data_IF_652937795637
#
_entry.id   IF_652937795637
#
_cell.length_a   1.000
_cell.length_b   1.000
_cell.length_c   1.000
_cell.angle_alpha   90.00
_cell.angle_beta   90.00
_cell.angle_gamma   90.00
#
_symmetry.space_group_name_H-M   'P 1'
#
loop_
_entity.id
_entity.type
_entity.pdbx_description
1 polymer ?
#
# COMPACT_ATOMS: atom_id res chain seq x y z
N UNK A 1 23.56 -18.21 -2.02
CA UNK A 1 23.18 -19.31 -2.91
C UNK A 1 21.99 -19.54 -2.38
N UNK A 2 21.78 -19.28 -1.05
CA UNK A 2 20.22 -20.04 -1.21
C UNK A 2 19.03 -19.27 -1.26
N UNK A 3 19.12 -17.73 -1.03
CA UNK A 3 18.13 -17.39 -1.65
C UNK A 3 17.90 -17.66 -3.33
N UNK A 4 19.00 -17.92 -3.93
CA UNK A 4 18.74 -18.24 -5.39
C UNK A 4 17.96 -19.64 -5.74
N UNK A 5 18.18 -20.63 -4.85
CA UNK A 5 17.68 -21.96 -4.49
C UNK A 5 16.27 -21.61 -4.39
N UNK A 6 15.47 -20.92 -3.13
CA UNK A 6 14.16 -20.68 -2.83
C UNK A 6 12.73 -20.06 -3.78
N UNK A 7 13.94 -18.80 -4.62
CA UNK A 7 13.63 -18.29 -5.89
C UNK A 7 13.10 -19.38 -6.79
N UNK A 8 13.81 -20.48 -6.99
CA UNK A 8 13.60 -21.82 -8.30
C UNK A 8 12.54 -22.59 -8.12
N UNK A 9 12.68 -22.16 -6.17
CA UNK A 9 11.52 -23.47 -5.67
C UNK A 9 10.25 -22.68 -5.72
N UNK A 10 10.24 -21.83 -5.74
CA UNK A 10 9.41 -20.87 -5.84
C UNK A 10 8.39 -20.22 -7.09
N UNK A 11 9.06 -20.18 -8.20
CA UNK A 11 8.66 -20.49 -9.18
C UNK A 11 8.61 -22.09 -10.17
N UNK A 12 8.40 -22.82 -9.11
CA UNK A 12 8.41 -23.89 -10.10
C UNK A 12 6.97 -24.40 -10.44
N UNK A 13 6.98 -25.58 -11.17
CA UNK A 13 5.47 -25.60 -11.72
C UNK A 13 4.42 -26.72 -10.91
N UNK A 14 5.50 -27.36 -10.09
CA UNK A 14 5.04 -28.17 -8.81
C UNK A 14 4.44 -27.36 -7.52
N UNK A 15 3.13 -27.45 -7.19
CA UNK A 15 2.44 -27.08 -6.13
C UNK A 15 3.01 -27.41 -4.72
N UNK A 16 3.51 -28.57 -4.39
CA UNK A 16 3.91 -28.77 -3.33
C UNK A 16 5.57 -28.06 -3.39
N UNK A 17 5.81 -28.51 -4.36
CA UNK A 17 7.26 -27.57 -4.20
C UNK A 17 7.41 -26.21 -3.55
N UNK A 18 6.25 -25.46 -4.31
CA UNK A 18 6.04 -24.11 -3.86
C UNK A 18 5.55 -23.54 -2.74
N UNK A 19 4.81 -24.82 -2.09
CA UNK A 19 4.39 -24.74 -0.55
C UNK A 19 5.46 -25.20 0.06
N UNK A 20 6.26 -26.12 -0.13
CA UNK A 20 7.37 -26.18 0.92
C UNK A 20 8.15 -24.80 1.09
N UNK A 21 8.42 -24.95 0.13
CA UNK A 21 9.45 -23.84 -0.20
C UNK A 21 8.86 -22.60 0.59
N UNK A 22 7.56 -21.89 0.70
CA UNK A 22 6.56 -20.38 1.15
C UNK A 22 7.22 -21.11 2.40
N UNK A 23 7.25 -22.59 3.37
CA UNK A 23 6.90 -22.68 4.51
C UNK A 23 8.40 -22.59 4.89
N UNK A 24 9.33 -22.66 4.27
CA UNK A 24 10.84 -23.18 4.73
C UNK A 24 11.34 -21.40 4.58
N UNK A 25 10.46 -20.94 3.97
CA UNK A 25 10.73 -19.39 3.56
C UNK A 25 10.55 -18.50 4.91
N UNK A 26 9.51 -18.41 5.74
CA UNK A 26 8.92 -18.49 7.39
C UNK A 26 10.25 -18.12 8.00
N UNK A 27 11.31 -19.27 8.21
CA UNK A 27 11.99 -19.30 9.08
C UNK A 27 13.30 -18.70 8.49
N UNK A 28 13.30 -18.65 6.77
CA UNK A 28 14.76 -18.08 6.47
C UNK A 28 14.72 -16.61 6.72
N UNK A 29 13.23 -15.77 6.33
CA UNK A 29 13.15 -14.31 6.65
C UNK A 29 13.43 -13.77 8.50
N UNK A 30 13.28 -14.58 8.89
CA UNK A 30 13.42 -14.23 10.47
C UNK A 30 15.05 -14.67 11.04
N UNK A 31 15.91 -15.12 10.38
CA UNK A 31 17.54 -15.42 10.17
C UNK A 31 18.13 -14.04 9.92
N UNK A 32 19.35 -14.15 10.82
CA UNK A 32 19.99 -12.43 10.98
C UNK A 32 20.32 -12.13 9.62
N UNK A 33 20.91 -13.09 9.26
CA UNK A 33 21.92 -13.47 7.50
C UNK A 33 21.19 -12.96 6.42
N UNK A 34 20.08 -12.93 6.60
CA UNK A 34 18.93 -12.33 5.37
C UNK A 34 19.07 -11.57 5.72
N UNK A 35 17.94 -10.67 6.90
CA UNK A 35 17.62 -9.69 7.21
C UNK A 35 19.29 -8.35 7.36
N UNK A 36 19.99 -9.03 6.96
CA UNK A 36 22.05 -8.06 6.75
C UNK A 36 21.88 -8.04 5.27
N UNK A 37 21.06 -8.96 4.07
CA UNK A 37 21.00 -9.29 2.84
C UNK A 37 21.42 -7.50 2.33
N UNK A 38 21.97 -7.47 1.25
CA UNK A 38 21.65 -5.96 0.53
C UNK A 38 19.95 -6.25 -0.30
N UNK A 39 19.58 -5.21 -0.58
CA UNK A 39 18.57 -4.66 -1.50
C UNK A 39 17.80 -5.42 -2.58
N UNK A 40 18.68 -6.26 -3.54
CA UNK A 40 18.86 -7.18 -4.79
C UNK A 40 18.58 -8.28 -3.95
N UNK A 41 18.93 -9.06 -2.87
CA UNK A 41 18.57 -10.77 -2.37
C UNK A 41 16.89 -10.15 -2.46
N UNK A 42 16.56 -9.32 -1.81
CA UNK A 42 15.07 -9.02 -1.06
C UNK A 42 14.41 -9.21 -2.35
N UNK A 43 14.78 -8.48 -3.51
CA UNK A 43 14.11 -8.07 -4.97
C UNK A 43 14.23 -9.19 -5.73
N UNK A 44 15.05 -9.99 -5.71
CA UNK A 44 15.10 -11.68 -6.15
C UNK A 44 14.05 -12.76 -5.92
N UNK A 45 13.83 -12.43 -3.87
CA UNK A 45 12.98 -13.43 -3.23
C UNK A 45 11.52 -12.93 -3.89
N UNK A 46 11.33 -11.52 -3.89
CA UNK A 46 10.32 -10.84 -3.95
C UNK A 46 9.58 -11.37 -5.52
N UNK A 47 10.52 -11.33 -6.63
CA UNK A 47 10.10 -12.20 -8.25
C UNK A 47 9.68 -13.73 -7.96
N UNK A 48 10.40 -14.32 -7.16
CA UNK A 48 10.20 -15.52 -6.53
C UNK A 48 8.54 -15.98 -6.29
N UNK A 49 8.30 -14.86 -5.07
CA UNK A 49 6.72 -15.01 -4.49
C UNK A 49 6.09 -14.42 -6.02
N UNK A 50 6.20 -13.62 -6.93
CA UNK A 50 5.71 -13.14 -7.79
C UNK A 50 5.32 -14.27 -9.07
N UNK A 51 5.86 -15.21 -8.73
CA UNK A 51 6.04 -16.66 -9.97
C UNK A 51 4.88 -16.98 -9.31
N UNK A 52 5.04 -17.77 -7.50
CA UNK A 52 4.33 -18.03 -6.97
C UNK A 52 2.80 -17.81 -7.05
N UNK A 53 2.85 -16.76 -6.98
CA UNK A 53 1.08 -15.91 -6.81
C UNK A 53 0.78 -16.36 -8.63
N UNK A 54 1.95 -16.11 -9.54
CA UNK A 54 1.82 -16.23 -11.36
C UNK A 54 0.90 -17.72 -11.40
N UNK A 55 1.48 -18.87 -10.55
CA UNK A 55 0.73 -20.35 -11.11
C UNK A 55 -0.16 -21.17 -9.79
N UNK A 56 -0.45 -19.68 -8.94
CA UNK A 56 -2.19 -20.16 -8.32
C UNK A 56 -3.20 -19.82 -8.95
N UNK A 57 -4.22 -20.75 -9.93
CA UNK A 57 -5.21 -20.69 -10.71
C UNK A 57 -6.58 -20.39 -10.11
N UNK A 58 -6.72 -20.86 -8.83
CA UNK A 58 -7.87 -21.29 -7.99
C UNK A 58 -7.82 -20.07 -7.43
N UNK A 59 -9.23 -19.67 -7.50
CA UNK A 59 -9.95 -18.24 -6.40
C UNK A 59 -9.62 -18.37 -4.59
N UNK A 60 -9.88 -19.56 -3.72
CA UNK A 60 -9.44 -20.02 -2.68
C UNK A 60 -8.18 -20.10 -2.49
N UNK A 61 -7.77 -20.72 -2.81
CA UNK A 61 -5.82 -20.26 -2.89
C UNK A 61 -5.07 -19.18 -3.45
N UNK A 62 -5.87 -18.11 -4.11
CA UNK A 62 -5.08 -17.26 -4.38
C UNK A 62 -5.20 -16.16 -3.14
N UNK A 63 -6.56 -16.09 -2.54
CA UNK A 63 -6.73 -15.70 -1.37
C UNK A 63 -5.67 -16.04 0.00
N UNK A 64 -5.65 -17.32 -0.26
CA UNK A 64 -4.69 -17.48 0.99
C UNK A 64 -3.51 -16.96 0.97
N UNK A 65 -2.98 -17.31 -0.23
CA UNK A 65 -1.50 -17.37 -0.69
C UNK A 65 -1.45 -15.19 -0.57
N UNK A 66 -1.88 -14.61 -1.01
CA UNK A 66 -2.17 -13.27 -1.07
C UNK A 66 -2.07 -12.83 0.67
N UNK A 67 -2.82 -13.47 1.50
CA UNK A 67 -2.87 -13.15 2.83
C UNK A 67 -1.57 -14.04 3.71
N UNK A 68 -1.05 -15.07 3.23
CA UNK A 68 0.47 -15.69 3.29
C UNK A 68 1.54 -14.66 2.90
N UNK A 69 1.21 -14.04 2.05
CA UNK A 69 2.76 -13.24 1.76
C UNK A 69 2.57 -11.91 1.83
N UNK A 70 1.03 -11.45 2.70
CA UNK A 70 1.05 -9.98 3.55
C UNK A 70 1.90 -10.19 4.70
N UNK A 71 1.26 -11.36 5.38
CA UNK A 71 1.74 -11.40 6.77
C UNK A 71 3.26 -12.40 6.76
N UNK A 72 4.06 -12.51 5.67
CA UNK A 72 5.44 -12.24 5.79
C UNK A 72 6.06 -10.98 6.44
N UNK A 73 5.84 -9.99 6.34
CA UNK A 73 5.33 -8.42 6.44
C UNK A 73 5.73 -8.49 8.06
N UNK A 74 4.90 -9.07 8.67
CA UNK A 74 4.84 -9.36 10.18
C UNK A 74 5.71 -10.01 10.77
N UNK A 75 6.58 -11.04 10.44
CA UNK A 75 7.37 -11.82 10.76
C UNK A 75 9.02 -10.91 11.05
N UNK A 76 9.02 -10.23 10.45
CA UNK A 76 9.90 -8.95 10.97
C UNK A 76 9.70 -8.22 12.71
N UNK A 77 8.85 -8.06 12.92
CA UNK A 77 8.55 -7.72 14.05
C UNK A 77 8.53 -8.37 14.88
N UNK A 78 9.80 -7.65 16.32
CA UNK A 78 9.27 -8.36 17.24
C UNK A 78 9.29 -7.37 18.39
N UNK A 79 8.30 -7.69 19.80
CA UNK A 79 8.07 -6.86 20.70
C UNK A 79 9.22 -5.79 21.42
N UNK A 80 10.14 -6.55 21.54
CA UNK A 80 11.45 -5.85 22.17
C UNK A 80 12.10 -4.56 21.54
N UNK A 81 11.74 -4.39 20.24
CA UNK A 81 11.83 -3.54 19.32
C UNK A 81 11.08 -2.10 19.86
N UNK A 82 10.27 -2.23 20.39
CA UNK A 82 9.36 -1.07 20.80
C UNK A 82 9.71 -0.41 21.96
N UNK A 83 10.67 -1.43 22.92
CA UNK A 83 11.41 -0.93 23.95
C UNK A 83 12.74 0.07 23.49
N UNK A 84 13.29 0.11 22.90
CA UNK A 84 14.48 0.49 21.94
C UNK A 84 14.10 1.81 21.35
N UNK A 85 13.59 3.10 21.79
CA UNK A 85 12.99 3.80 20.86
C UNK A 85 14.06 4.72 20.03
N UNK A 86 15.14 4.70 20.47
CA UNK A 86 15.94 5.95 19.73
C UNK A 86 16.94 5.75 18.28
N UNK A 87 16.96 4.31 17.77
CA UNK A 87 17.19 3.40 16.52
C UNK A 87 16.42 2.42 16.05
N UNK A 88 16.39 2.93 14.42
CA UNK A 88 15.93 2.07 13.64
C UNK A 88 16.37 0.73 13.73
N UNK A 89 15.69 -0.38 14.05
CA UNK A 89 16.64 -1.88 14.21
C UNK A 89 16.96 -2.49 12.88
N UNK A 90 17.70 -3.73 13.26
CA UNK A 90 17.93 -4.35 11.99
C UNK A 90 16.57 -5.06 11.37
N UNK A 91 15.71 -5.26 12.09
CA UNK A 91 14.64 -5.87 11.52
C UNK A 91 13.34 -4.86 10.99
N UNK A 92 13.26 -3.29 11.46
CA UNK A 92 12.90 -2.07 10.30
C UNK A 92 13.56 -1.86 9.26
N UNK A 93 14.98 -2.15 9.26
CA UNK A 93 15.97 -1.71 7.90
C UNK A 93 15.31 -3.06 7.13
N UNK A 94 15.03 -4.43 7.98
CA UNK A 94 14.86 -5.41 6.91
C UNK A 94 13.30 -5.55 6.20
N UNK A 95 12.16 -4.76 7.31
CA UNK A 95 11.10 -4.99 6.87
C UNK A 95 11.10 -3.54 5.48
N UNK A 96 11.61 -2.67 6.23
CA UNK A 96 11.64 -1.31 4.69
C UNK A 96 12.21 -2.18 3.27
N UNK A 97 13.28 -2.72 3.64
CA UNK A 97 14.03 -3.23 2.55
C UNK A 97 13.14 -4.62 1.73
N UNK A 98 12.00 -5.00 2.42
CA UNK A 98 11.34 -6.23 1.90
C UNK A 98 10.36 -5.68 1.28
N UNK A 99 9.53 -4.60 2.00
CA UNK A 99 8.61 -3.57 1.25
C UNK A 99 9.32 -2.99 0.13
N UNK A 100 10.26 -2.55 0.08
CA UNK A 100 10.61 -1.39 -1.52
C UNK A 100 10.89 -3.20 -2.37
N UNK A 101 11.05 -4.17 -2.00
CA UNK A 101 11.53 -5.20 -2.70
C UNK A 101 10.18 -5.70 -3.21
N UNK A 102 9.26 -5.68 -3.20
CA UNK A 102 7.68 -5.97 -3.13
C UNK A 102 6.92 -4.80 -4.46
N UNK A 103 7.53 -3.60 -4.14
CA UNK A 103 7.08 -2.40 -4.71
C UNK A 103 7.47 -2.22 -5.75
N UNK A 104 8.84 -2.66 -5.91
CA UNK A 104 9.75 -2.52 -7.02
C UNK A 104 9.25 -3.93 -7.87
N UNK A 105 9.35 -4.85 -7.77
CA UNK A 105 8.98 -6.60 -8.53
C UNK A 105 7.54 -5.57 -9.10
N UNK A 106 6.66 -5.23 -7.94
CA UNK A 106 5.07 -5.21 -8.44
C UNK A 106 4.95 -4.27 -9.82
N UNK A 107 5.60 -2.95 -9.42
CA UNK A 107 6.15 -1.53 -10.81
C UNK A 107 6.79 -2.31 -12.17
N UNK A 108 7.53 -3.08 -11.97
CA UNK A 108 8.22 -3.65 -13.30
C UNK A 108 7.44 -4.66 -13.72
N UNK A 109 6.83 -5.24 -13.42
CA UNK A 109 5.97 -6.67 -13.90
C UNK A 109 4.56 -5.84 -14.35
N UNK A 110 4.31 -4.96 -14.05
CA UNK A 110 3.09 -4.47 -13.82
C UNK A 110 2.06 -4.62 -15.37
N UNK A 111 3.11 -4.36 -16.14
CA UNK A 111 2.20 -4.33 -17.52
C UNK A 111 2.51 -5.66 -18.21
N UNK A 112 3.24 -6.46 -17.63
CA UNK A 112 3.32 -7.86 -18.21
C UNK A 112 2.12 -8.72 -17.42
N UNK A 113 1.09 -8.39 -16.34
CA UNK A 113 0.16 -9.13 -16.18
C UNK A 113 -1.02 -8.97 -17.25
N UNK A 114 -1.54 -10.20 -17.47
CA UNK A 114 -2.78 -10.04 -18.38
C UNK A 114 -4.03 -9.84 -17.57
N UNK A 115 -5.25 -9.44 -18.22
CA UNK A 115 -6.84 -9.34 -17.64
C UNK A 115 -6.84 -10.40 -16.54
N UNK A 116 -6.30 -11.65 -16.99
CA UNK A 116 -7.45 -12.57 -15.77
C UNK A 116 -6.55 -12.58 -14.85
N UNK A 117 -5.03 -12.22 -15.09
CA UNK A 117 -4.63 -12.43 -14.04
C UNK A 117 -4.52 -11.17 -13.13
N UNK A 118 -5.04 -10.25 -13.70
CA UNK A 118 -4.98 -9.05 -12.57
C UNK A 118 -5.87 -8.98 -11.08
N UNK A 119 -6.95 -9.21 -11.04
CA UNK A 119 -7.42 -9.50 -10.10
C UNK A 119 -6.81 -9.79 -8.69
N UNK A 120 -5.84 -10.85 -8.72
CA UNK A 120 -5.20 -11.61 -7.86
C UNK A 120 -4.08 -10.58 -7.66
N UNK A 121 -3.30 -9.85 -8.59
CA UNK A 121 -2.84 -9.36 -8.08
C UNK A 121 -3.03 -7.68 -7.17
N UNK A 122 -4.24 -7.69 -7.51
CA UNK A 122 -4.54 -6.32 -7.39
C UNK A 122 -4.88 -6.72 -5.70
N UNK A 123 -5.65 -7.73 -5.72
CA UNK A 123 -5.73 -8.55 -3.72
C UNK A 123 -4.43 -8.52 -3.16
N UNK A 124 -3.54 -9.18 -4.09
CA UNK A 124 -2.14 -9.19 -3.19
C UNK A 124 -1.62 -7.77 -2.80
N UNK A 125 -1.83 -6.47 -4.29
CA UNK A 125 -1.71 -5.72 -3.19
C UNK A 125 -2.28 -4.95 -2.04
N UNK A 126 -3.15 -5.30 -1.86
CA UNK A 126 -4.35 -4.79 -0.48
C UNK A 126 -4.10 -5.56 0.61
N UNK A 127 -3.66 -6.89 0.28
CA UNK A 127 -3.09 -7.42 1.49
C UNK A 127 -1.73 -7.11 1.62
N UNK A 128 -1.09 -7.06 1.10
CA UNK A 128 0.87 -6.84 1.57
C UNK A 128 0.64 -4.89 2.21
N UNK A 129 -0.07 -4.43 1.32
CA UNK A 129 -0.29 -2.56 1.95
C UNK A 129 -0.80 -2.91 3.73
N UNK A 130 -2.24 -3.69 3.53
CA UNK A 130 -2.62 -3.88 4.90
C UNK A 130 -1.16 -4.17 6.30
N UNK A 131 -1.14 -5.52 5.39
CA UNK A 131 0.09 -5.80 6.49
C UNK A 131 1.68 -5.01 6.39
N UNK A 132 1.67 -4.35 5.98
CA UNK A 132 2.92 -3.23 5.72
C UNK A 132 2.51 -1.87 6.82
N UNK A 133 1.13 -1.65 6.58
CA UNK A 133 0.17 -0.43 7.78
C UNK A 133 0.73 -1.41 9.06
N UNK A 134 0.07 -2.61 9.10
CA UNK A 134 0.09 -3.58 10.29
C UNK A 134 1.19 -3.14 11.42
N UNK A 135 2.40 -3.80 10.30
CA UNK A 135 3.72 -3.59 11.12
C UNK A 135 3.78 -2.43 11.64
N UNK A 136 3.77 -1.25 11.02
CA UNK A 136 3.65 0.27 11.66
C UNK A 136 3.02 0.38 12.80
N UNK A 137 1.59 0.02 12.98
CA UNK A 137 1.21 -0.01 13.76
C UNK A 137 1.53 -1.03 15.14
N UNK A 138 1.95 -2.27 14.87
CA UNK A 138 2.41 -2.79 15.64
C UNK A 138 3.66 -2.35 16.62
N UNK A 139 4.80 -1.19 15.94
CA UNK A 139 5.54 -0.64 16.26
C UNK A 139 5.16 0.91 16.69
N UNK A 140 3.85 1.11 16.80
CA UNK A 140 3.32 1.97 17.71
C UNK A 140 3.91 3.20 16.92
N UNK A 141 3.75 2.98 15.46
CA UNK A 141 3.77 4.33 14.79
C UNK A 141 5.21 5.33 14.66
N UNK A 142 5.88 4.42 15.34
CA UNK A 142 7.67 4.92 15.65
C UNK A 142 7.87 6.48 14.37
N UNK A 143 8.02 7.18 14.73
CA UNK A 143 8.23 8.44 14.04
C UNK A 143 9.17 7.77 12.76
N UNK A 144 10.84 8.19 12.96
CA UNK A 144 12.13 7.21 12.35
C UNK A 144 11.21 6.09 11.70
N UNK A 145 10.61 5.44 11.57
CA UNK A 145 10.51 4.08 10.64
C UNK A 145 9.54 4.86 9.63
N UNK A 146 7.92 5.20 10.17
CA UNK A 146 7.10 6.20 9.58
C UNK A 146 7.40 6.76 8.22
N UNK A 147 8.68 7.65 8.56
CA UNK A 147 9.25 8.31 7.82
C UNK A 147 10.37 7.90 6.60
N UNK A 148 10.55 6.83 6.99
CA UNK A 148 11.92 5.68 6.34
C UNK A 148 10.71 5.41 5.71
N UNK A 149 9.69 5.07 5.73
CA UNK A 149 9.10 4.01 4.98
C UNK A 149 8.28 4.68 4.24
N UNK A 150 7.71 5.97 4.27
CA UNK A 150 6.90 6.98 3.11
C UNK A 150 8.12 7.22 2.44
N UNK A 151 9.15 7.76 2.73
CA UNK A 151 10.49 7.96 2.11
C UNK A 151 10.66 7.21 1.27
N UNK A 152 11.03 5.93 1.54
CA UNK A 152 11.81 5.18 0.57
C UNK A 152 11.41 3.83 0.52
N UNK A 153 10.07 3.93 0.79
CA UNK A 153 9.08 3.06 0.23
C UNK A 153 8.05 3.77 -0.69
N UNK A 154 7.29 4.17 -0.22
CA UNK A 154 5.76 5.37 -0.85
C UNK A 154 6.02 6.39 -1.90
N UNK A 155 6.91 7.14 -1.32
CA UNK A 155 7.41 8.51 -2.22
C UNK A 155 8.48 7.80 -3.28
N UNK A 156 9.18 6.39 -2.72
CA UNK A 156 10.65 6.39 -3.88
C UNK A 156 9.66 5.96 -4.99
N UNK A 157 8.85 4.80 -5.00
CA UNK A 157 8.69 4.03 -6.33
C UNK A 157 6.82 4.49 -6.41
N UNK A 158 5.70 3.93 -6.01
CA UNK A 158 4.32 3.63 -6.24
C UNK A 158 3.73 5.11 -6.41
N UNK A 159 3.98 5.63 -5.43
CA UNK A 159 3.62 7.05 -5.02
C UNK A 159 4.60 8.30 -5.46
N UNK A 160 5.34 8.21 -6.58
CA UNK A 160 6.20 8.96 -7.01
C UNK A 160 5.91 10.06 -7.82
N UNK A 161 5.57 9.78 -8.31
CA UNK A 161 4.74 11.36 -9.73
C UNK A 161 5.07 10.64 -11.49
N UNK A 162 6.74 9.87 -11.48
CA UNK A 162 7.17 9.01 -12.06
C UNK A 162 6.26 8.37 -13.26
N UNK A 163 6.32 9.11 -14.91
CA UNK A 163 6.03 8.40 -15.90
C UNK A 163 6.03 7.38 -16.04
N UNK A 164 7.64 6.99 -15.43
CA UNK A 164 7.97 5.13 -15.36
C UNK A 164 7.34 4.16 -14.75
N UNK A 165 6.04 4.92 -13.97
CA UNK A 165 5.41 4.01 -12.84
C UNK A 165 3.68 4.22 -13.78
N UNK A 166 3.33 2.87 -13.94
CA UNK A 166 1.97 2.55 -14.47
C UNK A 166 1.08 3.27 -13.49
N UNK A 167 0.36 4.11 -13.90
CA UNK A 167 -0.99 4.94 -12.99
C UNK A 167 -2.14 3.65 -12.70
N UNK A 168 -1.67 2.47 -12.78
CA UNK A 168 -2.89 1.78 -12.53
C UNK A 168 -2.74 1.62 -10.95
N UNK A 169 -1.09 1.84 -10.47
CA UNK A 169 -0.66 1.08 -9.24
C UNK A 169 -1.46 1.99 -8.29
N UNK A 170 -0.60 3.55 -8.79
CA UNK A 170 -1.10 4.85 -7.42
C UNK A 170 -2.57 4.90 -7.51
N UNK A 171 -3.25 4.27 -8.72
CA UNK A 171 -4.92 4.48 -9.12
C UNK A 171 -5.57 3.28 -7.84
N UNK A 172 -5.03 2.05 -7.77
CA UNK A 172 -5.25 1.24 -6.85
C UNK A 172 -4.84 1.53 -5.46
N UNK A 173 -4.10 2.24 -4.70
CA UNK A 173 -3.51 2.64 -3.52
C UNK A 173 -4.73 3.73 -3.68
N UNK A 174 -5.18 4.66 -3.92
CA UNK A 174 -6.02 5.49 -3.87
C UNK A 174 -7.32 4.65 -3.53
N UNK A 175 -7.59 3.98 -4.22
CA UNK A 175 -9.06 3.10 -4.22
C UNK A 175 -9.24 2.56 -2.86
N UNK A 176 -8.29 1.73 -2.36
CA UNK A 176 -7.73 0.65 -1.00
C UNK A 176 -7.32 1.46 0.09
N UNK A 177 -6.81 2.71 0.41
CA UNK A 177 -5.88 3.32 1.51
C UNK A 177 -6.71 3.35 1.98
N UNK A 178 -7.97 4.03 2.42
CA UNK A 178 -8.77 4.54 3.85
C UNK A 178 -9.31 3.45 3.78
N UNK A 179 -9.95 2.00 3.19
CA UNK A 179 -10.49 0.69 3.59
C UNK A 179 -9.23 0.16 4.80
N UNK A 180 -8.20 0.19 4.26
CA UNK A 180 -7.31 -0.77 4.44
C UNK A 180 -6.82 -0.29 6.14
N UNK A 181 -7.02 1.42 6.22
CA UNK A 181 -6.75 2.34 7.69
C UNK A 181 -8.17 1.88 8.16
N UNK A 182 -9.51 2.05 7.82
CA UNK A 182 -10.46 1.61 8.71
C UNK A 182 -10.42 0.29 9.03
N UNK A 183 -9.76 -1.02 8.29
CA UNK A 183 -9.60 -1.87 8.90
C UNK A 183 -8.95 -2.56 9.77
N UNK A 184 -7.34 -1.50 9.97
CA UNK A 184 -6.71 -1.81 10.96
C UNK A 184 -7.36 -1.13 12.34
N UNK A 185 -8.00 0.47 11.94
CA UNK A 185 -8.69 0.67 13.33
C UNK A 185 -9.48 -0.05 14.26
N UNK A 186 -10.10 -0.89 13.10
CA UNK A 186 -11.74 -1.82 13.58
C UNK A 186 -10.57 -2.93 14.32
N UNK A 187 -10.53 -3.07 15.57
CA UNK A 187 -10.49 -4.76 16.57
C UNK A 187 -10.70 -5.74 15.76
N UNK A 188 -10.13 -6.22 15.83
CA UNK A 188 -10.70 -7.69 14.58
C UNK A 188 -11.12 -8.77 14.81
N UNK A 189 -12.54 -8.50 15.03
CA UNK A 189 -13.72 -9.28 15.16
C UNK A 189 -14.81 -8.52 14.94
N UNK A 190 -15.37 -9.31 13.40
CA UNK A 190 -16.41 -8.99 12.51
C UNK A 190 -17.71 -9.27 12.63
N UNK A 191 -18.13 -9.97 13.97
CA UNK A 191 -19.55 -10.64 14.49
C UNK A 191 -20.13 -10.30 15.45
N UNK A 192 -20.21 -9.27 15.65
CA UNK A 192 -21.40 -8.78 16.69
C UNK A 192 -22.06 -7.14 16.37
N UNK A 193 -22.70 -7.15 15.05
CA UNK A 193 -23.15 -5.47 14.37
C UNK A 193 -24.95 -5.59 15.12
N UNK A 194 -25.15 -5.24 16.36
CA UNK A 194 -26.13 -4.11 16.55
C UNK A 194 -26.03 -2.73 15.89
N UNK A 195 -27.30 -2.38 15.51
CA UNK A 195 -27.30 -1.02 14.59
C UNK A 195 -27.21 0.08 15.39
N UNK A 196 -27.25 0.11 16.80
CA UNK A 196 -26.78 0.83 17.92
C UNK A 196 -25.50 1.47 18.28
N UNK A 197 -24.62 0.74 17.77
CA UNK A 197 -23.07 0.58 18.04
C UNK A 197 -22.43 1.40 16.85
N UNK A 198 -22.92 1.32 15.97
CA UNK A 198 -22.37 1.70 14.68
C UNK A 198 -21.52 3.89 14.69
N UNK A 199 -22.64 4.19 15.47
CA UNK A 199 -22.23 5.46 15.69
C UNK A 199 -20.91 6.22 16.60
N UNK A 200 -20.83 5.07 17.65
CA UNK A 200 -19.96 5.16 18.95
C UNK A 200 -18.31 4.36 18.37
N UNK A 201 -18.62 3.27 17.13
CA UNK A 201 -17.93 2.53 16.76
C UNK A 201 -17.17 3.89 15.70
N UNK A 202 -17.82 4.23 14.76
CA UNK A 202 -17.47 5.42 13.98
C UNK A 202 -16.52 6.49 15.06
N UNK A 203 -17.23 6.98 16.14
CA UNK A 203 -16.48 7.57 16.92
C UNK A 203 -15.14 7.52 17.19
N UNK A 204 -14.99 5.75 18.16
CA UNK A 204 -13.98 4.97 18.22
C UNK A 204 -12.84 5.08 16.66
N UNK A 205 -13.48 4.87 16.07
CA UNK A 205 -12.19 5.18 14.74
C UNK A 205 -12.01 6.13 14.46
N UNK A 206 -12.37 7.48 14.99
CA UNK A 206 -11.87 8.84 14.16
C UNK A 206 -11.17 9.21 15.07
N UNK A 207 -11.29 8.70 16.48
CA UNK A 207 -10.42 8.95 17.65
C UNK A 207 -9.02 8.25 17.38
N UNK A 208 -8.87 7.26 17.05
CA UNK A 208 -7.86 6.27 16.99
C UNK A 208 -7.04 6.74 15.57
N UNK A 209 -8.01 7.34 14.28
CA UNK A 209 -7.04 7.47 13.21
C UNK A 209 -6.46 8.57 13.29
N UNK A 210 -6.97 9.65 14.52
CA UNK A 210 -6.09 11.04 14.79
C UNK A 210 -4.65 10.75 15.60
N UNK A 211 -4.91 9.29 15.76
CA UNK A 211 -3.31 8.92 16.53
C UNK A 211 -2.02 8.17 16.09
N UNK A 212 -3.01 8.23 14.53
CA UNK A 212 -1.99 7.72 13.46
C UNK A 212 -1.13 8.19 12.21
N UNK A 213 -0.25 8.04 11.95
CA UNK A 213 0.38 9.61 10.73
C UNK A 213 -0.47 9.31 9.18
N UNK A 214 -1.58 9.27 9.61
CA UNK A 214 -2.63 9.13 7.87
C UNK A 214 -2.54 10.17 7.66
N UNK A 215 -2.42 11.54 8.58
CA UNK A 215 -2.41 13.03 7.89
C UNK A 215 -0.66 13.11 6.52
N UNK A 216 0.10 12.11 7.22
CA UNK A 216 1.42 12.52 6.50
C UNK A 216 0.99 11.93 5.55
N UNK A 217 0.38 10.83 5.52
CA UNK A 217 0.86 9.48 4.35
C UNK A 217 -0.45 10.79 2.95
N UNK A 218 -1.87 11.41 3.72
CA UNK A 218 -2.35 11.97 2.77
C UNK A 218 -1.47 13.37 2.31
N UNK A 219 -0.81 14.05 2.58
CA UNK A 219 0.21 14.99 2.54
C UNK A 219 1.04 14.06 1.09
N UNK A 220 1.57 12.86 0.59
CA UNK A 220 2.09 12.49 -0.57
C UNK A 220 1.61 12.64 -1.45
N UNK A 221 -0.27 12.57 -1.52
CA UNK A 221 -1.08 12.25 -2.51
C UNK A 221 -1.46 14.22 -2.61
N UNK A 222 -0.98 15.00 -1.88
CA UNK A 222 -1.65 16.51 -2.12
C UNK A 222 -0.50 16.75 -2.99
N UNK A 223 1.06 16.71 -2.63
CA UNK A 223 1.76 16.92 -3.32
C UNK A 223 1.95 16.18 -4.89
N UNK A 224 1.49 14.99 -4.82
CA UNK A 224 1.27 14.11 -6.25
C UNK A 224 0.62 15.18 -7.09
N UNK A 225 -0.69 16.22 -6.78
CA UNK A 225 -2.17 16.73 -6.90
C UNK A 225 -0.75 18.38 -7.52
N UNK A 226 -0.45 18.22 -6.53
CA UNK A 226 0.16 20.08 -7.22
C UNK A 226 1.45 19.89 -8.13
N UNK A 227 1.95 18.31 -8.19
CA UNK A 227 3.12 18.91 -9.53
C UNK A 227 1.66 18.87 -10.65
N UNK A 228 1.74 19.54 -11.54
CA UNK A 228 1.05 19.52 -12.55
C UNK A 228 1.71 19.06 -14.29
N UNK A 229 3.21 18.42 -13.51
CA UNK A 229 3.55 16.94 -14.93
C UNK A 229 3.12 15.88 -14.46
N UNK A 230 2.95 15.67 -12.95
CA UNK A 230 2.33 14.53 -13.31
C UNK A 230 0.75 14.05 -14.22
N UNK A 231 0.17 12.88 -14.31
CA UNK A 231 -0.72 12.59 -15.03
C UNK A 231 -2.00 13.07 -14.21
N UNK A 232 -2.34 14.15 -15.46
CA UNK A 232 -4.19 14.50 -15.62
C UNK A 232 -5.27 13.49 -14.42
N UNK A 233 -4.98 12.36 -15.35
CA UNK A 233 -5.84 11.52 -14.58
C UNK A 233 -5.75 11.11 -13.43
N UNK A 234 -4.84 11.07 -12.82
CA UNK A 234 -4.26 10.47 -11.46
C UNK A 234 -4.70 11.92 -10.81
N UNK A 235 -3.95 13.19 -11.08
CA UNK A 235 -4.55 13.92 -10.23
C UNK A 235 -5.82 14.27 -10.20
N UNK A 236 -6.71 14.12 -10.86
CA UNK A 236 -8.54 14.02 -11.06
C UNK A 236 -8.83 12.57 -10.01
N UNK A 237 -8.53 11.66 -10.33
CA UNK A 237 -8.82 10.55 -9.30
C UNK A 237 -8.73 10.65 -7.77
N UNK A 238 -7.54 11.09 -7.63
CA UNK A 238 -6.93 12.08 -6.23
C UNK A 238 -8.16 12.85 -5.61
N UNK A 239 -8.37 14.06 -6.68
CA UNK A 239 -9.36 14.74 -5.96
C UNK A 239 -10.60 13.94 -5.77
N UNK A 240 -10.87 13.54 -6.47
CA UNK A 240 -12.48 13.23 -6.57
C UNK A 240 -12.82 11.86 -5.94
N UNK A 241 -11.44 10.96 -5.53
CA UNK A 241 -12.45 9.53 -4.60
C UNK A 241 -11.66 9.92 -3.47
N UNK A 242 -10.47 10.26 -3.48
CA UNK A 242 -9.84 10.55 -1.68
C UNK A 242 -9.59 11.52 -1.38
N UNK A 243 -10.59 12.94 -1.52
CA UNK A 243 -9.88 14.30 -1.24
C UNK A 243 -11.40 14.68 -0.81
N UNK A 244 -12.23 13.76 -1.44
CA UNK A 244 -13.75 14.14 -1.18
C UNK A 244 -14.39 13.17 -0.67
N UNK A 245 -13.50 11.83 -0.22
CA UNK A 245 -14.29 11.07 0.87
C UNK A 245 -14.70 11.45 2.24
N UNK A 246 -15.83 11.14 2.48
CA UNK A 246 -16.44 12.18 3.81
C UNK A 246 -15.74 11.43 5.15
N UNK A 247 -14.76 10.15 5.04
CA UNK A 247 -14.06 9.75 6.61
C UNK A 247 -12.72 10.92 6.94
N UNK A 248 -12.17 11.55 5.22
CA UNK A 248 -10.87 12.05 5.66
C UNK A 248 -11.74 13.79 6.65
N UNK A 249 -13.08 13.95 6.52
CA UNK A 249 -13.64 14.97 7.56
C UNK A 249 -13.88 14.67 8.81
N UNK A 250 -14.53 12.82 8.37
CA UNK A 250 -14.68 12.81 9.65
C UNK A 250 -14.01 12.26 10.55
N UNK A 251 -12.68 11.63 10.08
CA UNK A 251 -11.48 11.57 10.83
C UNK A 251 -10.41 12.81 11.24
N UNK A 252 -10.90 13.97 10.90
CA UNK A 252 -10.28 15.27 11.39
C UNK A 252 -8.91 15.51 10.56
N UNK A 253 -8.65 14.67 9.56
CA UNK A 253 -7.59 14.56 8.67
C UNK A 253 -7.39 15.76 8.06
N UNK A 254 -8.54 16.38 6.96
CA UNK A 254 -9.08 17.35 5.73
C UNK A 254 -9.85 18.40 6.73
N UNK A 255 -9.26 19.55 6.77
CA UNK A 255 -10.50 20.67 7.55
C UNK A 255 -11.37 20.78 6.30
N UNK A 256 -12.68 20.39 6.64
CA UNK A 256 -13.85 20.04 5.95
C UNK A 256 -14.39 21.85 5.09
N UNK A 257 -14.32 21.47 3.72
CA UNK A 257 -14.62 22.64 2.96
C UNK A 257 -16.12 22.85 3.70
N UNK A 258 -16.01 23.91 4.40
CA UNK A 258 -16.98 24.91 5.00
C UNK A 258 -17.33 25.06 3.03
N UNK A 259 -18.56 24.88 2.51
CA UNK A 259 -18.59 25.70 1.31
C UNK A 259 -18.69 27.07 1.55
N UNK A 260 -17.72 27.91 1.31
CA UNK A 260 -17.87 29.39 1.03
C UNK A 260 -18.30 29.00 -0.74
N UNK A 261 -19.59 29.58 -0.89
CA UNK A 261 -19.91 30.23 -2.36
C UNK A 261 -18.99 30.87 -2.38
N UNK A 262 -18.36 30.53 -3.36
CA UNK A 262 -18.06 31.82 -4.47
C UNK A 262 -18.60 31.74 -6.01
N UNK A 263 -19.66 31.88 -5.42
CA UNK A 263 -20.96 32.24 -6.53
C UNK A 263 -20.39 34.25 -6.54
N UNK A 264 -19.70 33.99 -7.28
CA UNK A 264 -19.17 35.76 -7.26
C UNK A 264 -18.66 35.68 -9.33
N UNK A 265 -19.50 35.86 -10.36
CA UNK A 265 -19.69 36.68 -11.45
C UNK A 265 -18.61 36.78 -12.08
N UNK A 266 -18.30 35.79 -13.09
CA UNK A 266 -17.82 36.22 -14.37
C UNK A 266 -19.29 35.86 -15.68
N UNK A 267 -19.59 37.25 -15.65
CA UNK A 267 -20.18 37.64 -16.95
C UNK A 267 -19.87 37.97 -17.59
N UNK A 268 -19.93 36.90 -19.10
CA UNK A 268 -19.73 37.71 -20.37
C UNK A 268 -18.09 38.46 -21.25
N UNK A 269 -17.77 37.68 -22.03
CA UNK A 269 -17.42 38.87 -23.30
C UNK A 269 -17.45 37.22 -23.90
N UNK A 270 -17.86 37.29 -25.10
CA UNK A 270 -18.49 36.36 -26.66
C UNK A 270 -16.81 36.84 -27.35
N UNK A 271 -16.64 35.54 -27.87
CA UNK A 271 -16.17 35.82 -29.38
C UNK A 271 -16.21 34.19 -30.18
N UNK A 272 -17.87 34.13 -30.62
CA UNK A 272 -17.61 33.38 -31.74
C UNK A 272 -16.44 33.54 -32.93
N UNK A 273 -15.72 32.89 -33.04
CA UNK A 273 -14.52 32.33 -34.31
C UNK A 273 -15.13 31.77 -35.33
N UNK A 274 -16.58 32.36 -36.27
CA UNK A 274 -17.17 31.85 -37.17
C UNK A 274 -16.24 31.72 -38.27
N UNK A 275 -15.66 30.56 -38.11
CA UNK A 275 -15.10 30.03 -39.28
C UNK A 275 -15.50 29.62 -40.74
N UNK A 276 -14.80 30.93 -41.67
CA UNK A 276 -15.22 30.96 -42.99
C UNK A 276 -13.87 30.63 -44.10
N UNK A 277 -14.02 28.87 -44.06
CA UNK A 277 -13.15 29.07 -45.58
C UNK A 277 -11.78 29.06 -45.50
N UNK A 278 -11.05 28.16 -46.65
CA UNK A 278 -10.98 27.75 -47.95
C UNK A 278 -11.23 26.26 -48.24
#
# INVERSE_FOLDING_TARGET
METSNFVKQLSSNNRKTRVNALEALKKYLTAKQFKENKQIEFNKLWKGLYYAMWFSDRPRPQQRLANELGELHGLYFDPKDNSTADELTINDKAFIKFSRGFWKVMCFEWFNIDRYRLDKYLLLIRRVLFNQLKYLQSRNWDKKLVDEYIKKVLRWLPLSGSPKVYTGIPIHIVDILLDEWERLLKDGDEDDEDEENKEEEMRKIAESAKKTPLADVIAIFQDIVADYNNSKVLREKIKEDLFSDTRLVSWDILEGETQHNDSSNESEEEEEEEWKGF
#
